data_IF_104071447765
#
_entry.id   IF_104071447765
#
_cell.length_a   1.000
_cell.length_b   1.000
_cell.length_c   1.000
_cell.angle_alpha   90.00
_cell.angle_beta   90.00
_cell.angle_gamma   90.00
#
_symmetry.space_group_name_H-M   'P 1'
#
loop_
_entity.id
_entity.type
_entity.pdbx_description
1 polymer ?
#
# COMPACT_ATOMS: atom_id res chain seq x y z
N UNK A 1 -24.14 -27.77 4.36
CA UNK A 1 -23.60 -28.42 5.30
C UNK A 1 -23.24 -27.98 6.46
N UNK A 2 -24.60 -28.48 7.56
CA UNK A 2 -24.39 -28.02 8.76
C UNK A 2 -23.47 -28.35 9.68
N UNK A 3 -22.91 -27.93 10.59
CA UNK A 3 -22.49 -28.99 11.59
C UNK A 3 -22.96 -27.65 12.56
N UNK A 4 -23.79 -28.74 13.29
CA UNK A 4 -24.61 -28.45 15.01
C UNK A 4 -23.43 -28.27 16.07
N UNK A 5 -23.29 -27.63 16.88
CA UNK A 5 -23.10 -27.30 18.34
C UNK A 5 -24.21 -27.37 18.99
N UNK A 6 -24.60 -28.27 20.28
CA UNK A 6 -25.45 -27.70 21.13
C UNK A 6 -24.51 -26.92 22.18
N UNK A 7 -25.38 -26.05 22.82
CA UNK A 7 -25.67 -26.03 24.16
C UNK A 7 -26.65 -25.26 24.45
N UNK A 8 -26.99 -25.26 25.71
CA UNK A 8 -28.31 -25.41 26.42
C UNK A 8 -29.01 -24.24 26.19
N UNK A 9 -30.27 -23.93 25.98
CA UNK A 9 -31.28 -23.21 26.03
C UNK A 9 -31.66 -22.16 24.88
N UNK A 10 -31.18 -21.78 24.35
CA UNK A 10 -31.49 -20.75 22.85
C UNK A 10 -31.77 -21.85 21.61
N UNK A 11 -32.32 -21.89 20.61
CA UNK A 11 -32.20 -22.08 19.48
C UNK A 11 -31.56 -20.92 18.43
N UNK A 12 -30.91 -20.91 18.40
CA UNK A 12 -30.12 -19.39 17.47
C UNK A 12 -30.06 -19.68 15.82
N UNK A 13 -30.77 -19.95 14.85
CA UNK A 13 -30.86 -20.05 14.02
C UNK A 13 -30.22 -18.63 13.09
N UNK A 14 -28.82 -19.51 12.42
CA UNK A 14 -27.68 -18.23 11.61
C UNK A 14 -27.98 -18.57 9.97
N UNK A 15 -28.70 -17.21 9.65
CA UNK A 15 -28.96 -17.48 8.03
C UNK A 15 -28.03 -16.53 7.60
N UNK A 16 -26.78 -17.01 7.04
CA UNK A 16 -25.86 -16.78 5.78
C UNK A 16 -26.50 -16.40 4.47
N UNK A 17 -26.95 -15.26 4.39
CA UNK A 17 -27.23 -14.59 3.02
C UNK A 17 -26.66 -14.18 2.45
N UNK A 18 -26.20 -14.20 1.12
CA UNK A 18 -25.07 -13.76 0.03
C UNK A 18 -26.31 -12.60 -0.85
N UNK A 19 -26.30 -11.60 -0.47
CA UNK A 19 -26.65 -10.84 -1.38
C UNK A 19 -25.88 -9.88 -2.21
N UNK A 20 -25.83 -10.24 -4.11
CA UNK A 20 -25.04 -9.21 -4.07
C UNK A 20 -25.47 -7.87 -4.68
N UNK A 21 -25.36 -6.55 -4.35
CA UNK A 21 -26.03 -5.03 -4.31
C UNK A 21 -25.04 -4.46 -5.53
N UNK A 22 -26.21 -3.87 -6.78
CA UNK A 22 -25.45 -3.18 -7.24
C UNK A 22 -24.89 -1.49 -7.05
N UNK A 23 -23.59 -1.06 -7.84
CA UNK A 23 -22.79 0.02 -7.10
C UNK A 23 -23.38 1.53 -7.18
N UNK A 24 -25.03 1.27 -7.34
CA UNK A 24 -25.44 2.73 -7.32
C UNK A 24 -25.83 3.36 -6.14
N UNK A 25 -25.83 3.01 -5.23
CA UNK A 25 -26.18 3.12 -3.42
C UNK A 25 -25.23 3.70 -2.55
N UNK A 26 -23.80 3.96 -3.12
CA UNK A 26 -23.12 4.34 -1.72
C UNK A 26 -22.36 5.96 -2.71
N UNK A 27 -22.46 6.19 -3.60
CA UNK A 27 -22.15 7.70 -3.64
C UNK A 27 -21.95 8.67 -2.40
N UNK A 28 -22.04 8.52 -1.33
CA UNK A 28 -22.06 9.74 -0.21
C UNK A 28 -20.95 9.57 0.74
N UNK A 29 -20.10 7.91 0.50
CA UNK A 29 -18.95 7.10 1.38
C UNK A 29 -17.92 7.11 0.61
N UNK A 30 -17.88 7.47 -0.69
CA UNK A 30 -16.34 7.36 -0.84
C UNK A 30 -15.51 8.69 -1.36
N UNK A 31 -14.28 8.78 -0.74
CA UNK A 31 -13.31 9.46 -1.38
C UNK A 31 -13.23 9.94 -2.32
N UNK A 32 -13.51 11.26 -3.11
CA UNK A 32 -12.67 11.54 -4.02
C UNK A 32 -11.40 11.89 -4.01
N UNK A 33 -10.98 10.94 -5.66
CA UNK A 33 -10.00 10.50 -6.05
C UNK A 33 -9.04 9.21 -5.62
N UNK A 34 -9.80 7.63 -5.40
CA UNK A 34 -9.61 6.67 -5.74
C UNK A 34 -9.80 5.83 -6.95
N UNK A 35 -9.16 5.59 -8.12
CA UNK A 35 -9.36 4.23 -8.75
C UNK A 35 -8.59 3.22 -8.13
N UNK A 36 -9.75 2.58 -8.12
CA UNK A 36 -9.77 0.88 -7.14
C UNK A 36 -10.91 0.69 -7.81
N UNK A 37 -11.10 -0.82 -8.46
CA UNK A 37 -11.90 -1.62 -8.36
C UNK A 37 -11.77 -2.53 -7.51
N UNK A 38 -12.77 -1.61 -6.11
CA UNK A 38 -12.80 -2.90 -4.69
C UNK A 38 -14.20 -3.22 -4.92
N UNK A 39 -14.07 -4.31 -4.91
CA UNK A 39 -15.56 -5.21 -4.19
C UNK A 39 -15.21 -5.34 -3.30
N UNK A 40 -16.32 -5.06 -2.27
CA UNK A 40 -16.58 -4.94 -0.59
C UNK A 40 -17.27 -6.47 -0.32
N UNK A 41 -16.75 -7.48 0.54
CA UNK A 41 -17.45 -7.93 1.04
C UNK A 41 -17.76 -7.84 2.14
N UNK A 42 -19.70 -7.36 2.51
CA UNK A 42 -20.32 -6.92 3.32
C UNK A 42 -20.78 -8.38 4.25
N UNK A 43 -19.92 -8.92 5.56
CA UNK A 43 -20.24 -9.80 6.18
C UNK A 43 -20.95 -9.12 7.46
N UNK A 44 -22.24 -9.06 7.26
CA UNK A 44 -23.08 -9.04 8.20
C UNK A 44 -23.35 -10.11 9.01
N UNK A 45 -22.28 -10.08 10.23
CA UNK A 45 -22.93 -10.85 11.66
C UNK A 45 -23.78 -10.08 12.53
N UNK A 46 -25.29 -10.18 12.89
CA UNK A 46 -26.12 -9.88 13.52
C UNK A 46 -25.44 -10.42 14.71
N UNK A 47 -25.41 -9.40 15.59
CA UNK A 47 -25.29 -9.36 17.15
C UNK A 47 -26.35 -8.58 17.77
N UNK A 48 -27.18 -8.56 19.05
CA UNK A 48 -28.00 -7.46 19.05
C UNK A 48 -27.26 -6.34 19.73
N UNK A 49 -28.01 -5.22 19.47
CA UNK A 49 -27.90 -3.76 19.91
C UNK A 49 -26.49 -2.61 19.45
N UNK A 50 -25.15 -3.18 18.93
CA UNK A 50 -24.68 -1.66 18.59
C UNK A 50 -23.54 -2.26 17.26
N UNK A 51 -24.34 -1.49 16.71
CA UNK A 51 -23.86 -2.01 15.26
C UNK A 51 -23.05 -0.73 14.67
N UNK A 52 -21.60 -0.63 15.57
CA UNK A 52 -20.76 0.05 14.42
C UNK A 52 -20.17 -0.12 13.54
N UNK A 53 -20.31 0.15 12.34
CA UNK A 53 -19.91 -0.19 11.10
C UNK A 53 -18.12 -0.27 11.25
N UNK A 54 -17.75 -1.41 11.53
CA UNK A 54 -16.20 -1.12 11.43
C UNK A 54 -15.66 -1.53 9.95
N UNK A 55 -15.66 -0.25 9.51
CA UNK A 55 -15.02 -0.20 8.33
C UNK A 55 -13.91 -0.67 8.61
N UNK A 56 -13.57 -1.62 7.85
CA UNK A 56 -11.73 -1.96 7.75
C UNK A 56 -11.55 -1.26 6.41
N UNK A 57 -10.67 -0.33 6.94
CA UNK A 57 -10.04 0.77 5.90
C UNK A 57 -9.03 -0.48 5.84
N UNK A 58 -9.04 -1.04 4.51
CA UNK A 58 -8.08 -1.14 3.81
C UNK A 58 -6.70 -0.47 3.47
N UNK A 59 -6.12 -0.61 5.13
CA UNK A 59 -4.80 0.90 5.25
C UNK A 59 -3.80 0.12 4.37
N UNK A 60 -3.65 0.61 3.32
CA UNK A 60 -2.29 0.60 2.18
C UNK A 60 -1.11 0.78 2.88
N UNK A 61 -0.04 0.21 3.46
CA UNK A 61 1.26 0.51 3.73
C UNK A 61 1.81 1.51 3.46
N UNK A 62 1.55 1.60 1.81
CA UNK A 62 2.02 3.01 1.02
C UNK A 62 1.01 3.53 0.31
N UNK A 63 1.29 4.77 0.43
CA UNK A 63 0.56 5.78 -0.90
C UNK A 63 1.52 5.50 -1.93
N UNK A 64 0.99 6.33 -3.22
CA UNK A 64 1.75 6.11 -4.17
C UNK A 64 1.37 7.85 -4.39
N UNK A 65 2.32 8.81 -4.93
CA UNK A 65 1.96 10.20 -5.22
C UNK A 65 2.25 10.20 -6.82
N UNK A 66 1.39 10.94 -7.70
CA UNK A 66 1.72 10.97 -8.69
C UNK A 66 2.21 12.36 -8.92
N UNK A 67 2.91 12.75 -8.15
CA UNK A 67 3.55 14.56 -8.53
C UNK A 67 5.31 14.11 -8.37
N UNK A 68 5.40 14.81 -10.00
CA UNK A 68 6.93 15.24 -10.26
C UNK A 68 7.69 15.52 -9.52
N UNK A 69 8.51 14.89 -8.53
CA UNK A 69 9.48 15.52 -7.76
C UNK A 69 11.19 14.93 -7.92
N UNK A 70 11.90 15.52 -7.50
CA UNK A 70 13.62 15.11 -6.80
C UNK A 70 13.79 14.12 -5.87
N UNK A 71 14.04 13.25 -5.91
CA UNK A 71 14.40 12.37 -4.53
C UNK A 71 13.95 13.14 -3.16
N UNK A 72 15.04 14.26 -3.25
CA UNK A 72 15.07 14.77 -1.99
C UNK A 72 13.75 15.90 -1.39
N UNK A 73 13.26 16.51 -2.63
CA UNK A 73 11.74 16.77 -2.51
C UNK A 73 10.62 15.75 -2.19
N UNK A 74 10.58 14.76 -2.92
CA UNK A 74 9.81 13.65 -2.70
C UNK A 74 10.31 13.19 -1.16
N UNK A 75 11.24 12.90 -0.44
CA UNK A 75 11.85 12.90 0.52
C UNK A 75 10.92 13.35 1.78
N UNK A 76 10.93 14.98 1.19
CA UNK A 76 10.66 15.99 2.07
C UNK A 76 8.87 15.82 2.45
N UNK A 77 8.38 15.78 0.91
CA UNK A 77 6.67 15.67 0.80
C UNK A 77 6.44 15.04 1.63
N UNK A 78 7.11 13.23 1.74
CA UNK A 78 6.53 11.68 2.56
C UNK A 78 6.81 12.24 3.78
N UNK A 79 7.79 13.17 4.45
CA UNK A 79 7.86 13.61 6.19
C UNK A 79 6.86 14.70 6.25
N UNK A 80 6.68 15.69 5.66
CA UNK A 80 5.73 16.39 5.28
C UNK A 80 3.84 15.94 6.04
N UNK A 81 3.62 14.98 4.60
CA UNK A 81 2.55 14.63 4.94
C UNK A 81 2.12 13.23 5.14
N UNK A 82 2.88 12.48 5.32
CA UNK A 82 2.99 11.27 5.86
C UNK A 82 3.77 10.50 6.53
N UNK A 83 4.63 9.39 6.67
CA UNK A 83 6.18 8.99 7.36
C UNK A 83 7.41 9.27 6.68
N UNK A 84 7.68 8.68 5.73
CA UNK A 84 8.85 8.56 4.62
C UNK A 84 8.62 8.30 3.62
N UNK A 85 9.54 7.91 2.71
CA UNK A 85 9.60 7.42 1.40
C UNK A 85 9.57 5.70 1.58
N UNK A 86 9.09 5.31 0.92
CA UNK A 86 8.83 3.58 1.17
C UNK A 86 10.00 2.70 0.94
N UNK A 87 10.26 1.91 1.74
CA UNK A 87 11.29 1.07 2.21
C UNK A 87 10.89 -0.28 2.18
N UNK A 88 11.62 -1.19 0.95
CA UNK A 88 10.98 -2.64 0.91
C UNK A 88 12.38 -3.56 1.40
N UNK A 89 11.40 -4.32 2.63
CA UNK A 89 12.12 -5.23 3.21
C UNK A 89 12.35 -6.91 2.89
N UNK A 90 11.26 -6.82 1.93
CA UNK A 90 10.92 -8.42 1.29
C UNK A 90 10.51 -8.44 0.67
N UNK A 91 10.29 -9.75 -0.31
CA UNK A 91 9.64 -10.32 -1.72
C UNK A 91 8.27 -9.84 -1.40
N UNK A 92 7.53 -9.60 -0.29
CA UNK A 92 5.84 -9.44 0.10
C UNK A 92 5.83 -8.28 -0.05
N UNK A 93 6.59 -7.37 0.29
CA UNK A 93 6.82 -5.99 -0.08
C UNK A 93 7.07 -5.97 -1.44
N UNK A 94 7.79 -6.25 -1.56
CA UNK A 94 7.86 -6.01 -3.52
C UNK A 94 6.92 -5.90 -3.95
N UNK A 95 5.96 -7.26 -3.85
CA UNK A 95 5.02 -7.32 -4.82
C UNK A 95 4.08 -6.31 -4.72
N UNK A 96 3.21 -6.38 -2.76
CA UNK A 96 2.28 -4.85 -2.93
C UNK A 96 2.70 -3.87 -3.11
N UNK A 97 4.08 -3.48 -2.98
CA UNK A 97 4.37 -2.10 -3.73
C UNK A 97 4.45 -1.91 -5.44
N UNK A 98 4.75 -3.24 -5.80
CA UNK A 98 4.43 -3.40 -7.18
C UNK A 98 2.95 -3.11 -8.00
N UNK A 99 1.94 -3.71 -7.10
CA UNK A 99 0.91 -3.45 -7.27
C UNK A 99 0.38 -2.54 -7.11
N UNK A 100 0.80 -1.11 -6.71
CA UNK A 100 0.84 0.08 -6.47
C UNK A 100 1.25 1.14 -7.26
N UNK A 101 2.49 0.53 -7.77
CA UNK A 101 3.28 1.71 -8.74
C UNK A 101 3.15 1.39 -10.19
N UNK A 102 2.68 2.08 -10.70
CA UNK A 102 2.46 1.86 -12.19
C UNK A 102 3.62 2.60 -13.08
N UNK A 103 4.01 3.59 -12.54
CA UNK A 103 5.06 3.98 -13.52
C UNK A 103 6.36 4.02 -12.59
N UNK A 104 7.67 4.64 -13.15
CA UNK A 104 8.84 5.03 -12.47
C UNK A 104 8.35 5.84 -11.11
N UNK A 105 8.97 5.43 -9.97
CA UNK A 105 8.98 6.25 -8.25
C UNK A 105 9.42 5.62 -7.80
N UNK A 106 10.32 6.86 -7.12
CA UNK A 106 11.14 7.24 -5.98
C UNK A 106 10.61 6.22 -4.83
N UNK A 107 12.13 5.18 -4.76
CA UNK A 107 11.65 4.83 -2.91
C UNK A 107 13.20 5.30 -2.16
N UNK A 108 12.71 4.86 -0.91
CA UNK A 108 13.64 5.40 -0.12
C UNK A 108 15.34 4.95 0.04
N UNK A 109 15.34 4.05 -1.16
CA UNK A 109 17.04 3.51 -1.29
C UNK A 109 17.54 4.53 -1.97
N UNK A 110 18.54 5.19 -1.07
CA UNK A 110 19.74 6.07 -1.41
C UNK A 110 21.11 5.54 -1.20
N UNK A 111 22.31 5.80 -2.21
CA UNK A 111 23.93 5.49 -2.22
C UNK A 111 24.28 5.99 -1.38
N UNK A 112 24.47 6.07 0.14
CA UNK A 112 25.49 6.40 0.79
C UNK A 112 25.25 4.88 2.08
N UNK A 113 26.27 4.06 1.39
CA UNK A 113 26.38 2.67 1.73
C UNK A 113 25.18 1.48 1.82
N UNK A 114 23.72 2.09 0.73
CA UNK A 114 22.57 1.62 0.02
C UNK A 114 21.88 1.41 1.50
N UNK A 115 21.83 2.64 2.13
CA UNK A 115 20.62 3.19 2.63
C UNK A 115 19.36 3.01 2.96
N UNK A 116 18.25 2.93 3.42
CA UNK A 116 17.02 3.25 3.31
C UNK A 116 16.56 4.65 4.11
N UNK A 117 16.04 5.89 3.88
CA UNK A 117 15.17 6.92 4.50
C UNK A 117 15.04 7.32 5.78
N UNK A 118 14.94 5.82 5.83
CA UNK A 118 14.22 5.75 7.59
C UNK A 118 15.26 5.25 8.37
N UNK A 119 16.48 5.12 8.02
CA UNK A 119 17.64 5.42 8.84
C UNK A 119 18.30 3.72 8.83
N UNK A 120 17.43 2.66 8.47
CA UNK A 120 17.90 0.83 8.54
C UNK A 120 18.61 0.78 7.72
N UNK A 121 19.21 -0.57 7.50
CA UNK A 121 19.99 -1.63 6.10
C UNK A 121 19.24 -1.84 5.04
N UNK A 122 19.93 -1.88 4.01
CA UNK A 122 19.36 -2.52 3.35
C UNK A 122 19.62 -3.68 3.22
N UNK A 123 18.97 -4.48 3.48
CA UNK A 123 18.56 -6.57 3.79
C UNK A 123 17.87 -7.36 2.56
N UNK A 124 17.64 -6.38 1.51
CA UNK A 124 17.32 -7.08 0.38
C UNK A 124 16.90 -6.18 -0.33
N UNK A 125 16.78 -6.56 -2.02
CA UNK A 125 16.98 -6.20 -3.31
C UNK A 125 16.62 -6.41 -4.16
N UNK A 126 15.73 -5.90 -5.68
CA UNK A 126 15.40 -6.42 -6.31
C UNK A 126 15.80 -5.45 -7.95
N UNK A 127 17.18 -5.24 -7.64
CA UNK A 127 17.69 -4.58 -8.79
C UNK A 127 17.09 -4.92 -10.07
N UNK A 128 16.75 -4.63 -11.53
CA UNK A 128 17.01 -4.67 -12.65
C UNK A 128 18.54 -5.06 -13.11
N UNK A 129 18.27 -5.74 -14.17
CA UNK A 129 19.65 -6.44 -15.00
C UNK A 129 20.49 -5.26 -14.88
N UNK A 130 21.59 -5.46 -14.78
CA UNK A 130 22.80 -4.98 -14.30
C UNK A 130 23.00 -3.30 -13.95
N UNK A 131 22.02 -3.75 -12.58
CA UNK A 131 21.79 -2.38 -11.93
C UNK A 131 22.61 -3.34 -10.68
N UNK A 132 22.93 -2.00 -9.64
CA UNK A 132 23.27 -0.44 -10.00
C UNK A 132 24.48 -0.42 -10.63
N UNK A 133 24.26 0.37 -11.53
CA UNK A 133 25.27 0.54 -13.15
C UNK A 133 26.48 1.98 -12.30
N UNK A 134 26.47 2.31 -11.07
CA UNK A 134 27.21 3.13 -10.44
C UNK A 134 26.97 4.62 -11.04
N UNK A 135 28.34 5.38 -10.68
CA UNK A 135 28.30 6.57 -11.62
C UNK A 135 27.89 7.68 -10.29
N UNK A 136 27.54 8.67 -10.77
CA UNK A 136 26.57 9.77 -9.88
C UNK A 136 25.28 9.54 -10.21
N UNK A 137 24.46 8.23 -10.38
CA UNK A 137 23.58 7.69 -9.87
C UNK A 137 22.92 7.37 -8.48
N UNK A 138 23.00 7.86 -7.40
CA UNK A 138 22.32 7.95 -6.52
C UNK A 138 21.18 7.74 -5.40
N UNK A 139 20.23 7.72 -6.21
CA UNK A 139 18.94 7.32 -5.81
C UNK A 139 18.07 6.56 -6.50
N UNK A 140 17.22 5.59 -5.60
CA UNK A 140 16.88 4.19 -6.45
C UNK A 140 15.10 4.18 -6.44
N UNK A 141 14.90 4.30 -7.94
CA UNK A 141 13.67 4.10 -8.54
C UNK A 141 13.11 2.71 -8.26
N UNK A 142 11.81 2.60 -8.16
CA UNK A 142 10.98 1.16 -8.56
C UNK A 142 9.91 1.23 -10.06
N UNK A 143 10.54 0.56 -10.93
CA UNK A 143 9.66 0.38 -12.04
C UNK A 143 8.70 -0.68 -12.01
N UNK A 144 7.72 -1.81 -12.07
CA UNK A 144 7.00 -2.65 -11.90
C UNK A 144 7.89 -3.83 -10.89
N UNK A 145 8.33 -3.02 -9.61
CA UNK A 145 9.18 -4.02 -8.65
C UNK A 145 10.41 -4.87 -9.35
N UNK A 146 11.07 -4.17 -10.02
CA UNK A 146 12.46 -3.82 -10.39
C UNK A 146 12.94 -2.39 -10.12
N UNK A 147 14.23 -2.63 -9.22
CA UNK A 147 15.25 -0.98 -8.80
C UNK A 147 16.41 -1.12 -9.47
N UNK A 148 16.48 0.27 -9.69
CA UNK A 148 17.03 1.32 -11.00
C UNK A 148 17.75 2.07 -10.63
N UNK A 149 18.53 2.08 -10.07
CA UNK A 149 19.43 3.97 -9.45
C UNK A 149 19.34 4.62 -10.67
N UNK A 150 19.49 5.99 -10.41
CA UNK A 150 18.84 7.29 -11.33
C UNK A 150 19.81 8.13 -10.48
N UNK A 151 20.33 9.30 -11.40
CA UNK A 151 20.74 10.80 -10.66
C UNK A 151 19.40 11.27 -10.14
N UNK A 152 19.68 11.41 -8.56
CA UNK A 152 18.83 11.94 -7.75
C UNK A 152 17.98 13.48 -8.08
N UNK A 153 18.58 13.85 -9.14
CA UNK A 153 17.37 15.48 -9.77
C UNK A 153 16.56 15.01 -10.93
N UNK A 154 16.67 13.82 -11.55
CA UNK A 154 15.59 13.28 -11.86
C UNK A 154 14.17 13.52 -11.67
N UNK A 155 12.75 13.85 -11.83
CA UNK A 155 11.59 14.20 -11.24
C UNK A 155 10.81 13.13 -11.59
N UNK A 156 10.23 12.50 -10.96
CA UNK A 156 9.90 10.83 -10.44
C UNK A 156 8.15 11.02 -9.84
N UNK A 157 7.58 10.20 -9.99
CA UNK A 157 6.80 9.64 -8.62
C UNK A 157 6.77 9.37 -7.87
N UNK A 158 6.33 9.26 -6.52
CA UNK A 158 7.09 8.54 -5.34
C UNK A 158 6.00 8.02 -4.59
N UNK A 159 6.82 7.08 -3.48
CA UNK A 159 5.69 6.13 -2.78
C UNK A 159 6.25 6.69 -1.54
N UNK A 160 5.32 6.72 -0.63
CA UNK A 160 5.49 6.82 0.97
C UNK A 160 5.33 6.08 1.42
N UNK A 161 5.71 5.80 2.76
CA UNK A 161 4.86 4.96 4.02
C UNK A 161 3.43 6.11 4.22
N UNK A 162 2.12 5.22 4.32
CA UNK A 162 0.77 5.67 4.42
C UNK A 162 0.55 6.41 6.16
N UNK A 163 1.47 5.70 7.02
CA UNK A 163 1.44 6.22 7.85
C UNK A 163 1.27 7.56 8.86
N UNK A 164 0.94 8.35 9.52
CA UNK A 164 0.95 9.46 10.03
C UNK A 164 -0.35 9.93 11.53
#
# INVERSE_FOLDING_TARGET
MFTLIMNTGNVIFIFTTVILVPLHHFSGYLPKNQSTKQYFLLVITQQPSYLTPQCVCCSSRWILVEGHKTWSEAQSYCRQNYTDLASIRNLTENEEIKGLISNSSWIGLFRDGWKWSDGSAMSFSKWYHNQPNGGDERCVASHLGKWDDYSCSHRLYFACYSGK
#
